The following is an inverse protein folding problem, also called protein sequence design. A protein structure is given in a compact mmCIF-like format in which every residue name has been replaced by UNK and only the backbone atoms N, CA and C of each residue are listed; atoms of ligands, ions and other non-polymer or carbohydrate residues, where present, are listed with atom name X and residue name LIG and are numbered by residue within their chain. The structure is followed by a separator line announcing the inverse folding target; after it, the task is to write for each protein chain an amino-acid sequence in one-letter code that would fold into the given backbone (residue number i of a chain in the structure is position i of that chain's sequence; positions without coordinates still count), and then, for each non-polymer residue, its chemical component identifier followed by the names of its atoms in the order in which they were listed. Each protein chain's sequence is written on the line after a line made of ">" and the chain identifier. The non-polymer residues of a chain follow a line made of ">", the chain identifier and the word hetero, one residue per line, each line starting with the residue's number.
data_IF_643628461669
#
_entry.id   IF_643628461669
#
_cell.length_a   1.000
_cell.length_b   1.000
_cell.length_c   1.000
_cell.angle_alpha   90.00
_cell.angle_beta   90.00
_cell.angle_gamma   90.00
#
_symmetry.space_group_name_H-M   'P 1'
#
loop_
_entity.id
_entity.type
_entity.pdbx_description
1 polymer ?
#
# COMPACT_ATOMS: atom_id res chain seq x y z
N UNK A 1 8.57 -18.85 -15.32
CA UNK A 1 9.23 -17.22 -15.51
C UNK A 1 10.75 -17.37 -15.06
N UNK A 2 11.88 -17.47 -16.03
CA UNK A 2 13.05 -16.68 -15.26
C UNK A 2 12.74 -15.04 -15.41
N UNK A 3 13.49 -14.45 -14.24
CA UNK A 3 13.41 -12.75 -14.46
C UNK A 3 13.91 -12.18 -15.50
N UNK A 4 13.41 -11.41 -15.78
CA UNK A 4 13.79 -10.51 -16.99
C UNK A 4 15.18 -9.99 -17.26
N UNK A 5 15.47 -10.09 -18.01
CA UNK A 5 17.20 -10.77 -18.27
C UNK A 5 17.64 -9.03 -17.31
N UNK A 6 18.27 -9.02 -16.84
CA UNK A 6 19.18 -8.36 -15.52
C UNK A 6 18.48 -7.97 -14.31
N UNK A 7 17.54 -8.65 -14.16
CA UNK A 7 17.02 -8.81 -12.57
C UNK A 7 17.13 -10.18 -11.82
N UNK A 8 17.22 -10.17 -10.59
CA UNK A 8 16.67 -8.54 -9.78
C UNK A 8 18.04 -7.85 -10.02
N UNK A 9 17.58 -6.55 -9.68
CA UNK A 9 18.68 -5.39 -9.17
C UNK A 9 18.72 -4.40 -7.65
N UNK A 10 19.47 -4.05 -7.58
CA UNK A 10 19.87 -3.04 -6.11
C UNK A 10 18.49 -2.10 -6.45
N UNK A 11 17.96 -1.63 -5.08
CA UNK A 11 16.90 -0.92 -5.29
C UNK A 11 17.50 0.44 -5.68
N UNK A 12 19.02 0.74 -4.98
CA UNK A 12 19.76 2.04 -5.33
C UNK A 12 20.43 1.93 -6.83
N UNK A 13 19.99 0.99 -7.47
CA UNK A 13 20.41 1.45 -8.78
C UNK A 13 19.48 2.53 -9.68
N UNK A 14 18.35 2.62 -8.57
CA UNK A 14 16.53 3.25 -9.71
C UNK A 14 16.94 4.35 -8.33
N UNK A 15 16.60 4.23 -7.10
CA UNK A 15 16.74 4.99 -6.53
C UNK A 15 17.70 5.71 -5.49
N UNK A 16 18.68 6.25 -5.24
CA UNK A 16 19.98 6.66 -5.02
C UNK A 16 19.90 6.62 -3.52
N UNK A 17 18.73 7.50 -3.30
CA UNK A 17 19.17 8.24 -1.77
C UNK A 17 18.38 7.08 -0.73
N UNK A 18 17.09 6.08 -1.53
CA UNK A 18 16.86 5.50 -0.63
C UNK A 18 17.70 4.26 0.39
N UNK A 19 17.48 3.99 1.82
CA UNK A 19 18.24 3.08 2.70
C UNK A 19 18.27 1.64 1.55
N UNK A 20 19.06 0.52 2.10
CA UNK A 20 19.56 -0.23 1.34
C UNK A 20 18.05 -1.87 1.61
N UNK A 21 17.36 -1.24 2.40
CA UNK A 21 15.89 -1.81 2.39
C UNK A 21 14.98 -0.91 2.56
N UNK A 22 13.73 -1.31 2.74
CA UNK A 22 12.77 -0.42 2.84
C UNK A 22 11.70 -1.36 3.17
N UNK A 23 10.78 -0.41 4.22
CA UNK A 23 9.54 -0.68 5.28
C UNK A 23 8.38 -1.06 4.35
N UNK A 24 8.03 -0.45 3.90
CA UNK A 24 6.42 -0.13 2.84
C UNK A 24 6.91 1.20 1.69
N UNK A 25 6.05 0.40 0.71
CA UNK A 25 5.82 1.17 -0.34
C UNK A 25 4.68 2.04 -0.92
N UNK A 26 4.48 2.95 -1.37
CA UNK A 26 3.08 3.29 -2.32
C UNK A 26 3.38 3.94 -3.21
N UNK A 27 2.48 3.97 -4.15
CA UNK A 27 2.16 4.80 -5.27
C UNK A 27 0.70 5.56 -5.70
N UNK A 28 0.63 6.74 -5.53
CA UNK A 28 -0.29 7.34 -5.24
C UNK A 28 -1.11 7.35 -6.71
N UNK A 29 -2.35 7.17 -6.83
CA UNK A 29 -3.14 6.92 -8.23
C UNK A 29 -4.40 8.08 -7.86
N UNK A 30 -4.37 9.50 -8.42
CA UNK A 30 -5.70 10.19 -8.03
C UNK A 30 -5.67 10.56 -7.07
N UNK A 31 -5.36 11.50 -5.91
CA UNK A 31 -5.55 11.62 -4.55
C UNK A 31 -5.54 13.12 -4.87
N UNK A 32 -4.77 13.18 -5.25
CA UNK A 32 -5.07 15.08 -5.61
C UNK A 32 -4.16 15.13 -6.80
N UNK A 33 -4.01 16.51 -7.66
CA UNK A 33 -3.60 16.69 -8.99
C UNK A 33 -2.16 16.81 -8.63
N UNK A 34 -1.62 17.81 -7.21
CA UNK A 34 0.21 17.32 -7.18
C UNK A 34 0.49 16.25 -6.26
N UNK A 35 0.18 15.14 -6.27
CA UNK A 35 0.24 14.06 -5.33
C UNK A 35 0.22 13.07 -6.71
N UNK A 36 -0.52 13.01 -8.01
CA UNK A 36 -0.75 11.88 -8.31
C UNK A 36 0.74 11.43 -9.16
N UNK A 37 0.90 10.24 -9.20
CA UNK A 37 2.10 9.26 -9.49
C UNK A 37 2.73 9.62 -8.63
N UNK A 38 3.00 10.34 -7.55
CA UNK A 38 4.24 10.35 -6.90
C UNK A 38 4.02 8.85 -5.69
N UNK A 39 5.49 8.43 -5.67
CA UNK A 39 5.98 7.47 -5.25
C UNK A 39 6.55 7.76 -3.99
N UNK A 40 5.56 7.17 -2.78
CA UNK A 40 6.32 7.49 -1.39
C UNK A 40 6.89 5.76 -0.67
N UNK A 41 8.02 5.58 0.02
CA UNK A 41 8.58 5.12 0.40
C UNK A 41 8.71 4.94 1.48
N UNK A 42 8.94 4.07 2.37
CA UNK A 42 9.13 4.67 4.24
C UNK A 42 9.94 3.42 4.82
N UNK A 43 10.68 4.21 6.05
CA UNK A 43 12.21 3.00 6.37
C UNK A 43 11.91 3.94 7.92
N UNK A 44 11.84 3.21 9.41
CA UNK A 44 12.06 3.46 10.27
C UNK A 44 11.02 4.43 10.66
N UNK A 45 10.99 5.93 10.82
CA UNK A 45 10.26 7.02 11.41
C UNK A 45 10.17 8.08 10.41
N UNK A 46 11.14 7.67 9.21
CA UNK A 46 11.47 8.73 7.46
C UNK A 46 10.32 7.74 6.60
N UNK A 47 10.32 8.66 5.88
CA UNK A 47 9.58 8.45 4.54
C UNK A 47 10.51 9.47 3.22
N UNK A 48 9.97 8.59 2.61
CA UNK A 48 10.97 9.45 0.73
C UNK A 48 9.83 9.75 -0.10
N UNK A 49 9.81 10.84 -0.33
CA UNK A 49 8.59 11.23 -1.79
C UNK A 49 9.84 11.62 -3.02
N UNK A 50 9.27 10.25 -4.19
CA UNK A 50 10.22 10.70 -5.55
C UNK A 50 8.88 10.91 -6.55
N UNK A 51 9.11 11.52 -7.56
CA UNK A 51 8.44 11.70 -8.73
C UNK A 51 9.26 11.39 -10.16
N UNK A 52 9.15 11.02 -10.98
CA UNK A 52 9.76 10.53 -12.32
C UNK A 52 11.47 9.97 -11.45
N UNK A 53 11.47 9.19 -10.83
CA UNK A 53 12.85 8.66 -9.87
C UNK A 53 13.46 9.54 -9.59
N UNK A 54 13.26 10.75 -9.47
CA UNK A 54 13.91 11.40 -8.55
C UNK A 54 13.72 11.72 -7.00
N UNK A 55 14.26 12.15 -6.10
CA UNK A 55 13.40 12.59 -5.07
C UNK A 55 13.04 14.02 -4.99
N UNK A 56 12.18 13.92 -4.38
CA UNK A 56 11.52 15.51 -4.22
C UNK A 56 12.26 15.90 -2.85
N UNK A 57 12.81 17.68 -3.13
CA UNK A 57 13.68 18.44 -2.27
C UNK A 57 13.03 18.31 -0.93
N UNK A 58 14.00 18.37 0.26
CA UNK A 58 13.69 18.33 1.20
C UNK A 58 12.94 16.75 1.86
N UNK A 59 13.72 15.89 1.61
CA UNK A 59 13.27 14.56 1.72
C UNK A 59 14.63 13.83 2.31
N UNK A 60 14.93 12.92 3.05
CA UNK A 60 13.49 12.33 4.30
C UNK A 60 12.79 13.09 4.84
N UNK A 61 11.36 12.59 5.35
CA UNK A 61 10.72 13.66 6.36
C UNK A 61 10.31 12.55 7.25
N UNK A 62 10.26 12.95 8.50
CA UNK A 62 9.12 11.87 9.61
C UNK A 62 8.11 11.80 9.08
N UNK A 63 7.75 10.39 9.29
CA UNK A 63 5.94 9.96 8.90
C UNK A 63 5.17 10.69 9.38
N UNK A 64 5.42 11.09 11.13
CA UNK A 64 4.71 12.03 11.95
C UNK A 64 4.36 13.25 11.08
N UNK A 65 5.50 14.09 10.31
CA UNK A 65 4.72 15.70 9.89
C UNK A 65 4.13 15.11 8.40
N UNK A 66 4.30 13.89 7.63
CA UNK A 66 3.57 14.31 6.92
C UNK A 66 2.10 13.52 6.46
N UNK A 67 2.22 12.26 7.43
CA UNK A 67 1.21 11.43 7.38
C UNK A 67 0.31 11.52 9.05
N UNK A 68 0.33 12.50 9.80
CA UNK A 68 0.03 12.26 11.29
C UNK A 68 -1.10 10.93 11.63
N UNK A 69 -0.54 10.23 12.94
CA UNK A 69 -1.14 9.53 13.41
C UNK A 69 -0.76 7.84 12.63
N UNK A 70 0.08 7.94 11.87
CA UNK A 70 0.77 6.67 11.11
C UNK A 70 1.77 6.82 12.19
N UNK A 71 1.74 5.14 12.74
CA UNK A 71 2.70 4.72 13.01
C UNK A 71 4.04 4.46 12.69
N UNK A 72 5.37 4.66 13.20
CA UNK A 72 6.40 4.46 12.10
C UNK A 72 7.09 2.35 12.10
N UNK A 73 7.78 2.47 11.41
CA UNK A 73 7.97 0.90 11.42
C UNK A 73 6.97 -0.01 10.77
N UNK A 74 6.85 0.31 9.56
CA UNK A 74 5.37 -0.06 9.06
C UNK A 74 5.97 -1.25 8.89
N UNK A 75 4.86 -2.39 8.78
CA UNK A 75 4.63 -3.67 7.99
C UNK A 75 4.12 -3.86 6.67
N UNK A 76 3.45 -2.69 6.45
CA UNK A 76 3.28 -2.41 4.77
C UNK A 76 1.86 -1.35 4.60
N UNK A 77 2.71 -1.10 3.36
CA UNK A 77 1.06 -0.13 3.28
C UNK A 77 1.09 -0.61 1.99
N UNK A 78 -0.21 0.32 1.55
CA UNK A 78 -1.08 -0.01 -0.01
C UNK A 78 -1.92 1.00 0.08
N UNK A 79 -2.27 1.36 -1.54
CA UNK A 79 -3.34 2.41 -1.68
C UNK A 79 -4.87 1.58 -2.17
N UNK A 80 -5.68 1.95 -1.78
CA UNK A 80 -7.15 1.56 -2.56
C UNK A 80 -7.72 2.55 -2.60
N UNK A 81 -8.72 2.64 -4.47
CA UNK A 81 -10.19 3.55 -4.86
C UNK A 81 -10.83 3.30 -4.08
N UNK A 82 -11.57 4.81 -3.60
CA UNK A 82 -12.44 4.16 -2.75
C UNK A 82 -13.58 5.18 -3.97
N UNK A 83 -15.05 4.77 -3.62
CA UNK A 83 -16.20 5.51 -4.66
C UNK A 83 -16.52 6.57 -3.57
N UNK A 84 -16.56 7.53 -4.13
CA UNK A 84 -17.62 8.35 -2.87
C UNK A 84 -18.25 8.81 -3.08
N UNK A 85 -19.72 9.44 -2.78
CA UNK A 85 -20.87 10.33 -3.60
C UNK A 85 -20.52 11.89 -2.84
N UNK A 86 -20.39 12.84 -3.31
CA UNK A 86 -19.95 14.10 -2.39
C UNK A 86 -20.97 15.07 -3.40
N UNK A 87 -22.27 16.10 -2.98
CA UNK A 87 -22.80 16.67 -3.60
C UNK A 87 -23.70 15.74 -4.66
N UNK A 88 -24.25 14.59 -4.54
CA UNK A 88 -24.54 14.13 -5.81
C UNK A 88 -23.84 13.89 -7.17
N UNK A 89 -22.53 13.87 -6.99
CA UNK A 89 -21.48 13.46 -7.91
C UNK A 89 -20.48 12.27 -7.18
N UNK A 90 -20.51 11.14 -8.40
CA UNK A 90 -19.57 10.49 -8.21
C UNK A 90 -17.88 10.63 -7.82
N UNK A 91 -17.41 10.44 -7.34
CA UNK A 91 -15.91 10.68 -6.89
C UNK A 91 -15.03 9.26 -6.48
N UNK A 92 -13.86 9.51 -7.69
CA UNK A 92 -13.01 8.22 -7.23
C UNK A 92 -11.86 9.34 -6.52
N UNK A 93 -11.73 8.60 -4.85
CA UNK A 93 -10.83 8.85 -3.66
C UNK A 93 -9.93 7.86 -3.85
N UNK A 94 -8.79 8.08 -3.15
CA UNK A 94 -7.86 7.54 -2.85
C UNK A 94 -7.67 7.16 -1.53
N UNK A 95 -7.38 5.77 -0.95
CA UNK A 95 -7.41 5.57 0.46
C UNK A 95 -6.26 5.14 0.71
N UNK A 96 -5.31 5.42 1.76
CA UNK A 96 -3.99 4.92 1.76
C UNK A 96 -4.47 3.98 3.03
N UNK A 97 -3.70 2.75 3.14
CA UNK A 97 -3.63 2.06 4.17
C UNK A 97 -2.10 1.80 5.03
N UNK A 98 -1.82 1.56 5.67
CA UNK A 98 -0.92 2.00 6.58
C UNK A 98 -0.80 0.30 7.41
N UNK A 99 0.04 -0.79 7.67
CA UNK A 99 0.16 -1.77 8.38
C UNK A 99 0.90 -1.66 9.44
N UNK A 100 0.16 -2.23 10.83
CA UNK A 100 1.40 -2.32 11.76
C UNK A 100 0.62 -3.33 12.58
N UNK A 101 1.51 -4.79 12.97
CA UNK A 101 1.18 -5.50 13.23
C UNK A 101 0.00 -6.27 12.78
N UNK A 102 -0.89 -6.30 14.02
CA UNK A 102 -2.29 -6.62 13.51
C UNK A 102 -3.08 -6.29 13.20
N UNK A 103 -2.86 -4.65 13.10
CA UNK A 103 -3.11 -3.48 13.30
C UNK A 103 -3.53 -2.48 11.78
N UNK A 104 -4.15 -2.14 11.32
CA UNK A 104 -3.59 -1.15 9.97
C UNK A 104 -4.38 0.22 10.34
N UNK A 105 -4.56 1.39 9.37
CA UNK A 105 -4.59 2.72 10.06
C UNK A 105 -5.20 3.35 8.67
N UNK A 106 -6.12 3.61 8.59
CA UNK A 106 -6.62 4.23 7.13
C UNK A 106 -6.12 5.90 7.02
N UNK A 107 -5.67 6.36 6.27
CA UNK A 107 -4.94 7.66 5.95
C UNK A 107 -5.75 8.58 4.74
N UNK A 108 -6.49 9.31 5.24
CA UNK A 108 -7.03 10.56 4.18
C UNK A 108 -6.13 11.25 3.49
N UNK A 109 -5.51 11.08 2.15
CA UNK A 109 -4.81 12.06 1.61
C UNK A 109 -5.42 13.70 1.45
N UNK A 110 -6.92 13.52 1.26
CA UNK A 110 -7.33 14.96 1.20
C UNK A 110 -7.48 15.79 2.43
N UNK A 111 -7.94 15.38 3.42
CA UNK A 111 -8.32 15.95 4.77
C UNK A 111 -6.87 16.12 5.44
N UNK A 112 -5.34 14.62 5.14
CA UNK A 112 -4.80 14.53 6.25
C UNK A 112 -4.71 13.96 7.60
N UNK A 113 -5.63 13.86 7.49
CA UNK A 113 -6.16 12.50 8.52
C UNK A 113 -6.17 11.28 8.95
N UNK A 114 -5.46 10.34 9.76
CA UNK A 114 -5.53 9.30 10.00
C UNK A 114 -6.64 8.47 10.75
N UNK A 115 -7.13 7.28 10.64
CA UNK A 115 -8.23 6.82 11.70
C UNK A 115 -7.44 6.20 12.80
N UNK A 116 -8.19 5.54 13.64
CA UNK A 116 -7.89 5.02 15.26
C UNK A 116 -7.45 3.73 14.23
N UNK A 117 -6.67 3.28 14.80
CA UNK A 117 -6.15 1.93 14.33
C UNK A 117 -6.73 0.72 14.69
N UNK A 118 -7.46 0.16 13.35
CA UNK A 118 -8.31 -0.95 13.07
C UNK A 118 -7.77 -2.35 13.50
N UNK A 119 -8.21 -3.58 13.74
CA UNK A 119 -7.95 -5.08 13.90
C UNK A 119 -7.97 -4.89 12.40
N UNK A 120 -6.98 -6.17 11.97
CA UNK A 120 -6.95 -6.86 10.65
C UNK A 120 -8.39 -7.87 10.85
N UNK A 121 -7.97 -8.97 11.65
CA UNK A 121 -8.96 -9.71 11.94
C UNK A 121 -10.03 -9.32 11.95
N UNK A 122 -11.04 -8.49 12.71
CA UNK A 122 -11.97 -8.19 12.72
C UNK A 122 -12.88 -7.51 11.83
N UNK A 123 -11.50 -7.05 10.96
CA UNK A 123 -12.47 -6.49 9.54
C UNK A 123 -12.10 -7.23 8.69
N UNK A 124 -10.97 -7.74 8.18
CA UNK A 124 -10.91 -8.95 7.24
C UNK A 124 -11.10 -10.50 7.74
N UNK A 125 -12.20 -10.77 7.52
CA UNK A 125 -12.42 -12.27 7.82
C UNK A 125 -11.42 -13.39 7.24
N UNK A 126 -10.84 -14.15 8.39
CA UNK A 126 -9.93 -15.45 7.85
C UNK A 126 -8.70 -14.98 7.67
N UNK A 127 -8.20 -13.80 7.76
CA UNK A 127 -6.67 -13.12 7.12
C UNK A 127 -5.77 -14.37 7.87
N UNK A 128 -4.76 -14.36 7.46
CA UNK A 128 -3.49 -14.79 8.24
C UNK A 128 -2.32 -14.03 7.91
N UNK A 129 -2.07 -13.77 9.44
CA UNK A 129 -0.80 -12.96 9.88
C UNK A 129 0.73 -13.33 10.43
N UNK A 130 1.57 -13.07 10.31
CA UNK A 130 1.73 -11.52 10.16
C UNK A 130 1.79 -11.39 8.39
N UNK A 131 1.10 -9.81 8.28
CA UNK A 131 1.69 -9.31 7.18
C UNK A 131 3.16 -8.44 6.84
N UNK A 132 3.38 -8.61 5.70
CA UNK A 132 4.80 -8.33 6.06
C UNK A 132 4.69 -7.28 4.54
N UNK A 133 4.06 -7.23 3.34
CA UNK A 133 4.42 -6.25 2.63
C UNK A 133 2.74 -6.38 1.70
N UNK A 134 2.12 -5.42 0.96
CA UNK A 134 1.02 -5.23 0.40
C UNK A 134 1.08 -4.84 -0.58
N UNK A 135 0.15 -5.07 -1.85
CA UNK A 135 0.00 -4.06 -3.08
C UNK A 135 -1.46 -3.93 -3.59
N UNK A 136 -1.65 -2.56 -4.32
CA UNK A 136 -3.17 -3.19 -4.85
C UNK A 136 -2.89 -3.23 -6.69
N UNK A 137 -3.43 -4.49 -7.48
CA UNK A 137 -3.45 -4.45 -8.73
C UNK A 137 -4.59 -4.45 -9.42
N UNK A 138 -5.00 -3.50 -10.32
CA UNK A 138 -6.44 -3.76 -10.91
C UNK A 138 -7.33 -3.82 -9.63
N UNK A 139 -7.07 -3.02 -8.83
CA UNK A 139 -8.40 -2.69 -7.78
C UNK A 139 -8.32 -3.95 -6.70
N UNK A 140 -7.68 -4.50 -7.15
CA UNK A 140 -7.30 -6.07 -6.19
C UNK A 140 -6.19 -6.13 -5.13
N UNK A 141 -6.44 -6.16 -4.31
CA UNK A 141 -5.97 -6.06 -3.04
C UNK A 141 -5.16 -7.43 -2.43
N UNK A 142 -3.72 -7.01 -2.28
CA UNK A 142 -2.78 -8.35 -2.04
C UNK A 142 -2.24 -8.28 -0.85
N UNK A 143 -2.46 -9.09 -0.17
CA UNK A 143 -1.37 -8.98 1.36
C UNK A 143 -0.56 -9.97 1.44
N UNK A 144 0.62 -9.91 1.62
CA UNK A 144 1.64 -10.43 1.37
C UNK A 144 2.44 -11.11 3.14
N UNK A 145 2.50 -12.28 3.29
CA UNK A 145 2.74 -13.13 4.65
C UNK A 145 4.38 -13.49 3.71
N UNK A 146 4.81 -14.52 5.17
CA UNK A 146 6.24 -15.08 4.89
C UNK A 146 6.26 -16.12 3.93
N UNK A 147 5.52 -16.75 3.27
CA UNK A 147 5.32 -17.83 2.55
C UNK A 147 3.87 -17.59 1.38
N UNK A 148 3.02 -16.79 1.40
CA UNK A 148 1.88 -17.28 1.05
C UNK A 148 1.02 -15.63 0.75
N UNK A 149 0.58 -15.22 -0.71
CA UNK A 149 -0.49 -13.99 -0.30
C UNK A 149 -2.04 -14.15 -0.39
N UNK A 150 -2.47 -13.49 -0.23
CA UNK A 150 -3.59 -13.34 -0.03
C UNK A 150 -4.63 -12.35 -0.81
N UNK A 151 -5.30 -12.80 -1.36
CA UNK A 151 -6.03 -12.13 -2.20
C UNK A 151 -7.46 -11.64 -1.29
N UNK A 152 -7.34 -10.07 -1.31
CA UNK A 152 -9.26 -9.67 -0.42
C UNK A 152 -9.68 -9.35 -1.71
N UNK A 153 -11.11 -9.81 -1.06
CA UNK A 153 -12.21 -9.08 -1.55
C UNK A 153 -13.24 -8.16 -0.79
N UNK A 154 -13.09 -6.89 -1.15
CA UNK A 154 -13.54 -6.09 -0.39
C UNK A 154 -14.86 -5.77 -0.41
N UNK A 155 -15.68 -6.08 0.55
CA UNK A 155 -16.97 -6.01 0.55
C UNK A 155 -17.88 -4.52 0.88
N UNK A 156 -16.90 -3.76 1.56
CA UNK A 156 -17.75 -2.71 2.13
C UNK A 156 -16.68 -1.82 2.39
N UNK A 157 -17.08 -0.58 2.10
CA UNK A 157 -16.03 0.54 1.82
C UNK A 157 -16.55 2.42 2.10
N UNK A 158 -16.74 2.30 3.46
CA UNK A 158 -17.46 3.40 3.68
C UNK A 158 -16.30 3.95 4.08
N UNK A 159 -16.37 5.54 4.71
CA UNK A 159 -15.64 6.64 5.51
C UNK A 159 -14.86 6.05 6.44
N UNK A 160 -15.82 4.96 7.31
CA UNK A 160 -15.25 4.63 8.76
C UNK A 160 -15.40 2.99 8.88
N UNK A 161 -15.61 2.54 7.79
CA UNK A 161 -15.46 0.91 7.91
C UNK A 161 -15.00 0.23 6.98
N UNK A 162 -14.39 -0.48 6.78
CA UNK A 162 -13.71 -1.57 5.38
C UNK A 162 -13.52 -2.78 5.67
N UNK A 163 -14.62 -3.93 5.42
CA UNK A 163 -14.94 -4.87 5.18
C UNK A 163 -15.00 -5.73 4.03
N UNK A 164 -13.58 -6.78 4.33
CA UNK A 164 -13.33 -8.08 3.02
C UNK A 164 -12.96 -9.05 3.60
N UNK A 165 -13.23 -10.28 2.81
CA UNK A 165 -12.83 -11.42 2.66
C UNK A 165 -11.92 -11.97 2.13
N UNK A 166 -11.43 -13.25 3.02
CA UNK A 166 -9.86 -14.00 2.22
C UNK A 166 -10.99 -14.44 0.57
N UNK A 167 -10.85 -13.97 -0.29
CA UNK A 167 -11.18 -14.31 -1.32
C UNK A 167 -10.37 -15.51 -2.21
N UNK A 168 -8.81 -15.38 -2.13
CA UNK A 168 -8.05 -16.59 -2.74
C UNK A 168 -6.73 -16.66 -1.71
N UNK A 169 -6.09 -17.49 -1.46
CA UNK A 169 -5.08 -17.72 -0.77
C UNK A 169 -4.11 -18.76 -1.36
N UNK A 170 -2.70 -18.43 -1.48
CA UNK A 170 -1.86 -19.35 -2.81
C UNK A 170 -0.26 -19.18 -2.13
N UNK A 171 0.29 -19.84 -2.45
CA UNK A 171 2.25 -20.00 -1.66
C UNK A 171 2.60 -18.59 -2.70
N UNK A 172 3.27 -17.74 -2.03
CA UNK A 172 4.15 -16.56 -2.63
C UNK A 172 4.31 -16.78 -3.74
N UNK A 173 5.11 -17.76 -4.16
CA UNK A 173 6.11 -18.15 -5.75
C UNK A 173 4.86 -18.08 -6.53
N UNK A 174 3.37 -18.28 -6.75
CA UNK A 174 2.62 -18.14 -7.42
C UNK A 174 2.28 -17.17 -7.85
N UNK A 175 2.36 -15.87 -6.75
CA UNK A 175 1.96 -14.28 -7.29
C UNK A 175 3.15 -13.88 -8.11
N UNK A 176 4.58 -14.54 -8.52
CA UNK A 176 5.18 -14.61 -9.67
C UNK A 176 5.08 -15.17 -10.60
N UNK A 177 4.06 -16.52 -10.55
CA UNK A 177 4.08 -17.20 -11.81
C UNK A 177 2.48 -15.88 -11.90
N UNK A 178 2.55 -15.22 -13.00
CA UNK A 178 1.52 -15.06 -13.63
C UNK A 178 0.71 -15.95 -14.79
N UNK A 179 -0.93 -15.71 -14.68
CA UNK A 179 -1.09 -17.47 -15.63
C UNK A 179 -0.82 -16.54 -16.58
N UNK A 180 -0.23 -17.53 -17.37
CA UNK A 180 -0.27 -17.38 -18.96
C UNK A 180 -1.62 -17.38 -19.41
N UNK A 181 -2.28 -16.81 -19.54
CA UNK A 181 -3.69 -16.41 -20.30
C UNK A 181 -3.35 -17.33 -21.80
N UNK A 182 -3.49 -18.38 -22.26
CA UNK A 182 -3.01 -19.00 -23.57
C UNK A 182 -3.58 -17.82 -24.27
N UNK A 183 -2.64 -17.33 -25.46
CA UNK A 183 -3.04 -17.15 -26.64
C UNK A 183 -3.93 -18.38 -27.32
#
# INVERSE_FOLDING_TARGET
>A
MTPKKNYPKLISTKWKELPPSIDAAIRMQNPTADQDGKIFFFKGSNYWKYENDQMEPGYPKLIKDGFPGVPNNLDAAFTQPAIVVKGGKVIREERLFFIKGKKFFLYDPVTGNSSSPQSLQENWVGIKLPITAALSLKNEMFLIGKKTFQKILLLTYTQDRVFGNIHQQKKIDQLLACESTKA
#
